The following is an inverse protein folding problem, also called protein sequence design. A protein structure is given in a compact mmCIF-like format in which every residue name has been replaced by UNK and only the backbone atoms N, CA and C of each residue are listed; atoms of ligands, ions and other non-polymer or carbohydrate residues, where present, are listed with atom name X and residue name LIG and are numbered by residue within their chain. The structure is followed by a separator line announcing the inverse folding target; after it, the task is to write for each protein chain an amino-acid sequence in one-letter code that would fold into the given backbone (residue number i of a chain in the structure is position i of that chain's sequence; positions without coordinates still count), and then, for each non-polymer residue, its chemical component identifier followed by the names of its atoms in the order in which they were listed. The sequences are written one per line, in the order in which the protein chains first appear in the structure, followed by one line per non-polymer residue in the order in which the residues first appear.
data_IF_686344413265
#
_entry.id   IF_686344413265
#
_cell.length_a   1.000
_cell.length_b   1.000
_cell.length_c   1.000
_cell.angle_alpha   90.00
_cell.angle_beta   90.00
_cell.angle_gamma   90.00
#
_symmetry.space_group_name_H-M   'P 1'
#
loop_
_entity.id
_entity.type
_entity.pdbx_description
1 polymer ?
#
# COMPACT_ATOMS: atom_id res chain seq x y z
N UNK A 1 -13.03 -26.26 21.42
CA UNK A 1 -12.14 -26.88 20.42
C UNK A 1 -11.07 -26.11 20.73
N UNK A 2 -10.09 -26.61 20.87
CA UNK A 2 -8.73 -26.27 20.82
C UNK A 2 -7.75 -26.11 19.58
N UNK A 3 -7.54 -25.48 19.14
CA UNK A 3 -6.36 -25.10 18.29
C UNK A 3 -5.24 -25.66 17.45
N UNK A 4 -6.27 -25.72 16.01
CA UNK A 4 -5.57 -26.19 15.24
C UNK A 4 -4.27 -25.27 14.37
N UNK A 5 -4.47 -24.15 15.05
CA UNK A 5 -3.07 -23.54 14.74
C UNK A 5 -1.80 -23.45 15.46
N UNK A 6 -2.06 -23.50 16.71
CA UNK A 6 -0.88 -23.61 16.98
C UNK A 6 -0.20 -25.25 16.55
N UNK A 7 -0.92 -26.08 15.98
CA UNK A 7 0.49 -26.90 15.52
C UNK A 7 0.96 -26.18 14.29
N UNK A 8 0.05 -25.74 13.51
CA UNK A 8 0.30 -25.52 12.00
C UNK A 8 1.56 -24.36 11.84
N UNK A 9 1.04 -23.11 13.34
CA UNK A 9 1.92 -22.00 13.65
C UNK A 9 3.84 -23.31 14.26
N UNK A 10 4.09 -24.19 14.65
CA UNK A 10 4.89 -25.04 15.08
C UNK A 10 5.27 -25.75 13.97
N UNK A 11 4.51 -25.99 13.06
CA UNK A 11 4.74 -27.17 11.75
C UNK A 11 5.56 -26.08 10.86
N UNK A 12 4.97 -24.25 11.36
CA UNK A 12 6.12 -23.61 9.96
C UNK A 12 7.21 -23.26 10.54
N UNK A 13 7.36 -22.45 11.77
CA UNK A 13 8.17 -22.44 12.53
C UNK A 13 9.34 -23.48 12.37
N UNK A 14 9.00 -24.58 12.28
CA UNK A 14 9.67 -26.29 12.21
C UNK A 14 10.59 -25.90 10.78
N UNK A 15 9.62 -25.39 9.32
CA UNK A 15 9.86 -25.65 8.25
C UNK A 15 10.65 -24.00 7.93
N UNK A 16 10.51 -23.16 8.80
CA UNK A 16 11.53 -22.17 8.49
C UNK A 16 13.32 -22.53 7.87
N UNK A 17 13.90 -21.84 7.17
CA UNK A 17 15.69 -22.24 7.05
C UNK A 17 16.07 -21.67 8.01
N UNK A 18 17.17 -22.02 8.25
CA UNK A 18 17.90 -22.25 9.84
C UNK A 18 18.18 -20.33 9.99
N UNK A 19 17.82 -20.18 11.58
CA UNK A 19 18.91 -19.28 12.47
C UNK A 19 18.45 -17.92 11.72
N UNK A 20 19.36 -17.30 10.36
CA UNK A 20 18.76 -15.80 10.57
C UNK A 20 17.32 -15.31 9.97
N UNK A 21 16.88 -15.97 9.16
CA UNK A 21 15.55 -15.30 8.70
C UNK A 21 14.46 -15.92 10.00
N UNK A 22 15.03 -16.80 10.76
CA UNK A 22 13.91 -17.18 12.07
C UNK A 22 14.17 -16.21 13.02
N UNK A 23 15.45 -15.47 12.99
CA UNK A 23 15.67 -14.32 13.94
C UNK A 23 15.19 -12.74 13.42
N UNK A 24 15.16 -12.74 11.67
CA UNK A 24 14.21 -11.61 11.39
C UNK A 24 13.49 -11.36 11.41
N UNK A 25 12.50 -12.70 11.65
CA UNK A 25 10.96 -12.94 11.82
C UNK A 25 10.17 -12.60 13.31
N UNK A 26 11.12 -12.93 14.36
CA UNK A 26 10.51 -12.21 15.50
C UNK A 26 11.54 -10.91 16.03
N UNK A 27 12.29 -10.72 15.45
CA UNK A 27 12.61 -9.50 15.85
C UNK A 27 11.52 -8.51 14.61
N UNK A 28 10.90 -8.62 14.05
CA UNK A 28 9.96 -7.88 12.83
C UNK A 28 8.59 -8.00 13.91
N UNK A 29 7.80 -9.13 14.74
CA UNK A 29 7.29 -9.47 15.19
C UNK A 29 7.16 -8.54 16.78
N UNK A 30 8.37 -8.15 17.60
CA UNK A 30 8.77 -7.43 18.10
C UNK A 30 8.37 -6.07 17.89
N UNK A 31 9.03 -5.39 16.73
CA UNK A 31 8.66 -3.96 16.29
C UNK A 31 7.04 -3.83 16.42
N UNK A 32 6.55 -4.54 15.16
CA UNK A 32 4.58 -4.99 15.84
C UNK A 32 4.04 -4.64 16.57
N UNK A 33 4.85 -5.57 17.70
CA UNK A 33 3.98 -5.53 19.20
C UNK A 33 4.38 -4.25 19.90
N UNK A 34 6.04 -3.58 19.75
CA UNK A 34 6.47 -2.43 20.40
C UNK A 34 5.28 -1.33 19.71
N UNK A 35 5.61 -1.34 18.15
CA UNK A 35 4.85 -0.33 17.91
C UNK A 35 2.89 -0.37 18.13
N UNK A 36 2.57 -1.21 18.20
CA UNK A 36 1.16 -1.42 18.83
C UNK A 36 0.88 -1.19 20.49
N UNK A 37 1.91 -1.41 21.24
CA UNK A 37 2.16 -0.58 22.64
C UNK A 37 2.35 0.72 22.61
N UNK A 38 2.76 1.26 21.61
CA UNK A 38 3.48 2.46 21.74
C UNK A 38 2.51 3.84 21.10
N UNK A 39 1.30 3.29 20.00
CA UNK A 39 0.43 3.82 19.41
C UNK A 39 -0.72 4.16 20.11
N UNK A 40 -0.64 3.56 21.61
CA UNK A 40 -2.08 3.66 22.16
C UNK A 40 -3.50 3.63 21.98
N UNK A 41 -4.47 3.67 22.78
CA UNK A 41 -5.87 3.75 22.65
C UNK A 41 -6.25 4.11 21.45
N UNK A 42 -5.83 5.30 20.60
CA UNK A 42 -5.82 5.73 18.87
C UNK A 42 -5.58 4.60 18.24
N UNK A 43 -4.48 3.53 18.82
CA UNK A 43 -4.21 2.56 17.39
C UNK A 43 -4.95 1.83 17.19
N UNK A 44 -6.02 1.63 18.28
CA UNK A 44 -6.97 0.37 19.10
C UNK A 44 -8.57 0.43 18.32
N UNK A 45 -8.57 1.97 17.30
CA UNK A 45 -9.80 2.45 17.07
C UNK A 45 -10.03 1.50 15.75
N UNK A 46 -11.26 0.45 15.59
CA UNK A 46 -11.31 -0.52 14.46
C UNK A 46 -12.27 0.26 13.30
N UNK A 47 -12.53 1.43 13.96
CA UNK A 47 -13.41 2.76 12.77
C UNK A 47 -12.71 3.85 12.50
N UNK A 48 -11.37 3.65 12.56
CA UNK A 48 -10.67 5.05 12.35
C UNK A 48 -10.88 5.55 10.98
N UNK A 49 -10.68 4.79 9.63
CA UNK A 49 -10.57 5.29 8.55
C UNK A 49 -11.92 5.31 8.13
N UNK A 50 -13.01 4.42 8.57
CA UNK A 50 -14.42 4.39 8.61
C UNK A 50 -14.96 6.08 9.27
N UNK A 51 -14.34 6.53 10.56
CA UNK A 51 -14.39 7.74 11.20
C UNK A 51 -14.05 8.68 10.45
N UNK A 52 -12.80 8.88 9.58
CA UNK A 52 -11.91 10.01 8.77
C UNK A 52 -13.23 9.88 7.08
N UNK A 53 -13.80 8.50 6.75
CA UNK A 53 -14.70 8.67 5.70
C UNK A 53 -16.22 9.81 5.97
N UNK A 54 -16.48 9.29 7.16
CA UNK A 54 -17.76 10.29 7.96
C UNK A 54 -17.56 11.69 7.87
N UNK A 55 -16.34 11.87 8.50
CA UNK A 55 -16.10 13.06 8.38
C UNK A 55 -16.13 14.25 6.97
N UNK A 56 -15.43 13.46 6.13
CA UNK A 56 -15.14 13.73 5.04
C UNK A 56 -17.05 13.99 4.12
N UNK A 57 -17.42 13.25 4.57
CA UNK A 57 -18.82 13.12 3.97
C UNK A 57 -20.13 13.22 4.69
N UNK A 58 -19.83 14.62 5.86
CA UNK A 58 -21.06 14.83 6.54
C UNK A 58 -21.71 13.50 7.18
N UNK A 59 -20.77 12.65 8.17
CA UNK A 59 -21.25 11.26 8.21
C UNK A 59 -21.73 10.46 7.79
N UNK A 60 -21.82 10.21 6.16
CA UNK A 60 -22.43 9.52 5.18
C UNK A 60 -21.60 7.82 5.47
N UNK A 61 -19.93 8.19 5.63
CA UNK A 61 -18.92 7.58 5.36
C UNK A 61 -19.12 7.04 4.53
N UNK A 62 -18.26 5.30 3.86
CA UNK A 62 -17.40 4.79 2.75
C UNK A 62 -18.87 4.96 1.13
N UNK A 63 -20.11 4.90 2.17
CA UNK A 63 -21.37 4.73 0.94
C UNK A 63 -21.20 5.77 -0.21
N UNK A 64 -21.66 6.94 0.71
CA UNK A 64 -21.20 8.40 0.15
C UNK A 64 -20.25 8.36 -0.93
N UNK A 65 -19.12 8.24 -0.42
CA UNK A 65 -17.94 8.42 -1.77
C UNK A 65 -18.22 6.95 -2.95
N UNK A 66 -18.84 6.32 -2.47
CA UNK A 66 -18.78 5.22 -3.87
C UNK A 66 -19.89 5.57 -4.72
N UNK A 67 -20.64 6.33 -3.83
CA UNK A 67 -21.81 6.74 -4.89
C UNK A 67 -21.37 8.15 -5.58
N UNK A 68 -21.04 9.35 -4.95
CA UNK A 68 -20.71 10.41 -5.32
C UNK A 68 -19.08 10.62 -6.19
N UNK A 69 -18.34 9.92 -6.04
CA UNK A 69 -16.89 9.82 -6.78
C UNK A 69 -16.69 8.92 -7.83
N UNK A 70 -17.62 7.39 -7.37
CA UNK A 70 -17.30 6.34 -8.27
C UNK A 70 -17.62 6.65 -9.87
N UNK A 71 -18.10 7.43 -10.37
CA UNK A 71 -18.75 7.77 -11.45
C UNK A 71 -16.87 8.24 -12.32
N UNK A 72 -16.71 9.07 -11.77
CA UNK A 72 -15.53 10.07 -11.91
C UNK A 72 -14.62 9.05 -11.77
N UNK A 73 -14.31 8.27 -10.85
CA UNK A 73 -13.55 7.35 -11.14
C UNK A 73 -12.99 6.61 -12.21
N UNK A 74 -14.21 6.11 -12.49
CA UNK A 74 -14.49 5.37 -13.84
C UNK A 74 -14.37 6.17 -15.28
N UNK A 75 -13.95 7.15 -15.36
CA UNK A 75 -13.87 7.76 -16.14
C UNK A 75 -12.16 7.98 -16.17
N UNK A 76 -12.00 8.42 -14.81
CA UNK A 76 -10.48 8.67 -14.61
C UNK A 76 -9.68 7.29 -15.08
N UNK A 77 -10.04 6.04 -15.22
CA UNK A 77 -9.59 4.22 -15.39
C UNK A 77 -9.37 4.17 -16.75
N UNK A 78 -10.82 4.67 -17.14
CA UNK A 78 -10.82 4.70 -18.84
C UNK A 78 -10.17 5.39 -19.79
N UNK A 79 -9.61 6.35 -19.10
CA UNK A 79 -8.84 7.64 -19.61
C UNK A 79 -7.50 6.89 -19.83
N UNK A 80 -6.92 6.33 -18.32
CA UNK A 80 -5.82 5.62 -18.35
C UNK A 80 -5.74 4.76 -19.28
N UNK A 81 -6.54 3.59 -19.24
CA UNK A 81 -6.84 2.38 -20.33
C UNK A 81 -6.53 3.12 -21.86
N UNK A 82 -7.36 3.82 -22.00
CA UNK A 82 -7.38 3.94 -23.46
C UNK A 82 -6.04 4.95 -24.01
N UNK A 83 -5.49 5.68 -22.70
CA UNK A 83 -4.04 5.91 -23.20
C UNK A 83 -2.99 4.98 -23.49
N UNK A 84 -3.39 4.05 -22.52
CA UNK A 84 -2.41 2.70 -22.39
C UNK A 84 -2.39 2.19 -23.61
N UNK A 85 -3.51 1.71 -24.31
CA UNK A 85 -3.93 0.87 -25.04
C UNK A 85 -3.38 1.02 -26.20
N UNK A 86 -3.79 2.74 -26.73
CA UNK A 86 -3.97 3.51 -27.61
C UNK A 86 -2.28 3.57 -28.08
N UNK A 87 -1.17 3.75 -27.00
CA UNK A 87 0.06 3.79 -27.24
C UNK A 87 1.18 2.65 -27.05
N UNK A 88 0.53 1.60 -26.98
CA UNK A 88 1.17 0.09 -27.34
C UNK A 88 2.16 -0.41 -25.89
N UNK A 89 1.84 0.57 -25.05
CA UNK A 89 2.82 0.51 -23.97
C UNK A 89 2.71 -0.62 -23.04
N UNK A 90 1.80 -1.25 -22.55
CA UNK A 90 1.55 -2.26 -21.53
C UNK A 90 1.99 -3.50 -21.80
N UNK A 91 2.13 -4.05 -23.04
CA UNK A 91 2.64 -4.67 -23.56
C UNK A 91 4.13 -5.50 -23.55
N UNK A 92 4.69 -4.02 -24.02
CA UNK A 92 6.10 -3.83 -23.89
C UNK A 92 7.12 -4.02 -22.40
N UNK A 93 6.38 -2.99 -21.58
CA UNK A 93 6.84 -3.45 -20.03
C UNK A 93 6.78 -4.42 -19.15
N UNK A 94 5.98 -4.75 -19.71
CA UNK A 94 5.09 -6.44 -18.92
C UNK A 94 6.72 -7.30 -19.30
N UNK A 95 7.23 -7.13 -20.66
CA UNK A 95 8.11 -8.67 -21.18
C UNK A 95 9.22 -8.30 -21.23
N UNK A 96 9.67 -6.93 -20.69
CA UNK A 96 11.25 -6.60 -20.92
C UNK A 96 11.67 -6.42 -18.98
N UNK A 97 10.66 -6.05 -17.93
CA UNK A 97 10.83 -6.47 -16.80
C UNK A 97 10.79 -7.84 -16.18
N UNK A 98 10.22 -8.75 -17.00
CA UNK A 98 10.65 -10.09 -16.51
C UNK A 98 11.49 -10.90 -16.63
N UNK A 99 12.55 -10.31 -17.58
CA UNK A 99 13.94 -10.45 -17.05
C UNK A 99 15.15 -9.49 -16.26
N UNK A 100 14.33 -8.94 -15.64
CA UNK A 100 15.69 -8.07 -14.63
C UNK A 100 15.40 -8.86 -13.07
N UNK A 101 16.54 -9.03 -12.76
CA UNK A 101 16.93 -9.11 -11.63
C UNK A 101 16.77 -7.67 -10.63
N UNK A 102 16.28 -8.26 -9.12
CA UNK A 102 16.47 -6.72 -8.29
C UNK A 102 17.04 -5.97 -8.22
N UNK A 103 18.64 -6.25 -8.73
CA UNK A 103 19.73 -4.98 -8.73
C UNK A 103 19.31 -4.40 -9.51
N UNK A 104 19.04 -4.98 -10.91
CA UNK A 104 18.70 -4.27 -12.14
C UNK A 104 17.67 -3.08 -12.05
N UNK A 105 16.92 -3.63 -11.25
CA UNK A 105 15.51 -2.41 -11.19
C UNK A 105 16.00 -1.37 -10.27
N UNK A 106 16.84 -1.43 -9.03
CA UNK A 106 17.44 -1.05 -8.24
C UNK A 106 18.05 0.26 -8.78
N UNK A 107 19.23 -0.41 -9.89
CA UNK A 107 19.86 0.73 -10.48
C UNK A 107 19.04 1.79 -11.43
N UNK A 108 18.44 1.21 -12.16
CA UNK A 108 16.96 1.54 -12.67
C UNK A 108 16.00 2.75 -11.83
N UNK A 109 15.85 2.18 -10.67
CA UNK A 109 15.14 3.14 -9.59
C UNK A 109 15.83 4.11 -9.51
N UNK A 110 17.14 4.01 -8.99
CA UNK A 110 18.15 5.19 -8.57
C UNK A 110 18.32 6.09 -9.26
N UNK A 111 18.53 5.86 -10.75
CA UNK A 111 18.47 6.95 -12.24
C UNK A 111 16.81 7.44 -12.26
N UNK A 112 15.98 6.60 -12.14
CA UNK A 112 14.53 7.28 -12.19
C UNK A 112 14.08 8.29 -11.03
N UNK A 113 14.61 8.09 -9.70
CA UNK A 113 14.18 9.03 -8.63
C UNK A 113 13.88 10.62 -8.83
N UNK A 114 15.60 10.94 -9.39
CA UNK A 114 15.73 12.71 -9.53
C UNK A 114 14.66 13.30 -10.61
N UNK A 115 14.33 12.27 -11.69
CA UNK A 115 13.78 12.62 -12.67
C UNK A 115 12.07 12.63 -12.00
N UNK A 116 11.72 11.41 -11.42
CA UNK A 116 10.43 11.47 -11.28
C UNK A 116 9.87 12.37 -10.22
N UNK A 117 10.85 12.85 -9.29
CA UNK A 117 10.81 13.95 -7.78
C UNK A 117 10.53 15.28 -8.68
N UNK A 118 11.28 15.60 -9.93
CA UNK A 118 11.58 17.10 -10.58
C UNK A 118 10.12 17.07 -11.43
N UNK A 119 9.97 15.68 -12.15
CA UNK A 119 8.72 16.05 -13.17
C UNK A 119 7.07 16.01 -11.94
N UNK A 120 7.17 14.95 -10.93
CA UNK A 120 5.91 15.13 -10.07
C UNK A 120 5.94 16.60 -9.23
N UNK A 121 6.93 17.05 -9.28
CA UNK A 121 6.57 18.77 -8.29
C UNK A 121 6.06 19.98 -8.95
N UNK A 122 6.79 19.74 -10.45
CA UNK A 122 6.21 20.38 -11.90
C UNK A 122 5.19 20.36 -11.92
N UNK A 123 4.06 19.01 -11.69
CA UNK A 123 2.94 18.47 -12.04
C UNK A 123 2.13 18.86 -11.27
N UNK A 124 3.07 19.42 -9.97
CA UNK A 124 1.85 19.44 -8.42
C UNK A 124 2.08 20.90 -8.64
N UNK A 125 2.91 21.98 -8.94
CA UNK A 125 2.73 23.27 -8.66
C UNK A 125 2.07 23.84 -10.02
N UNK A 126 1.55 22.76 -10.84
CA UNK A 126 0.41 23.44 -11.87
C UNK A 126 -0.58 22.87 -11.38
N UNK A 127 -0.56 21.99 -10.74
CA UNK A 127 -2.31 21.52 -10.30
C UNK A 127 -2.36 22.61 -9.24
N UNK A 128 -2.04 22.65 -7.92
CA UNK A 128 -1.74 23.88 -6.89
C UNK A 128 -2.16 25.16 -7.32
N UNK A 129 -2.32 25.11 -8.73
CA UNK A 129 -2.95 26.73 -8.78
C UNK A 129 -4.40 26.77 -9.06
N UNK A 130 -5.04 25.46 -9.14
CA UNK A 130 -6.63 25.37 -9.09
C UNK A 130 -7.05 24.37 -7.84
N UNK A 131 -6.22 23.86 -7.37
CA UNK A 131 -6.30 22.26 -6.36
C UNK A 131 -5.49 22.55 -5.69
N UNK A 132 -5.85 23.10 -4.33
CA UNK A 132 -4.19 23.22 -3.48
C UNK A 132 -4.00 21.54 -3.17
N UNK A 133 -2.88 21.52 -3.19
CA UNK A 133 -2.10 20.31 -3.10
C UNK A 133 -0.43 20.10 -3.15
N UNK A 134 -0.30 19.44 -1.98
CA UNK A 134 1.27 18.93 -1.36
C UNK A 134 1.81 18.09 -2.08
N UNK A 135 2.88 18.05 -2.53
CA UNK A 135 3.80 17.10 -3.06
C UNK A 135 4.91 16.30 -2.22
N UNK A 136 4.98 15.22 -1.16
CA UNK A 136 5.35 14.62 -0.50
C UNK A 136 6.99 13.69 -1.34
N UNK A 137 7.70 14.07 -1.47
CA UNK A 137 8.39 13.69 -2.26
C UNK A 137 9.18 12.59 -1.69
N UNK A 138 9.36 11.14 -1.83
CA UNK A 138 10.63 10.02 -1.14
C UNK A 138 11.58 10.38 -1.52
N UNK A 139 12.83 10.44 -0.58
CA UNK A 139 13.91 11.29 -0.64
C UNK A 139 14.90 10.24 -1.35
N UNK A 140 14.75 8.78 -1.00
CA UNK A 140 15.08 7.51 -1.81
C UNK A 140 15.02 6.25 -2.44
N UNK A 141 15.70 5.81 -2.45
CA UNK A 141 14.74 4.25 -2.99
C UNK A 141 14.65 3.16 -2.21
N UNK A 142 13.02 2.72 -2.36
CA UNK A 142 13.03 1.38 -1.30
C UNK A 142 14.08 0.74 -0.85
N UNK A 143 14.78 0.44 0.22
CA UNK A 143 15.76 -0.36 1.25
C UNK A 143 15.58 -1.74 0.27
N UNK A 144 16.78 -2.36 -0.35
CA UNK A 144 16.76 -3.54 -1.13
C UNK A 144 16.71 -4.62 0.03
N UNK A 145 16.95 -4.04 1.33
CA UNK A 145 16.22 -5.54 2.27
C UNK A 145 14.67 -6.03 1.96
N UNK A 146 13.78 -4.74 2.16
CA UNK A 146 12.82 -4.62 1.74
C UNK A 146 11.61 -4.77 0.94
N UNK A 147 12.55 -4.56 -0.51
CA UNK A 147 12.21 -4.88 -1.69
C UNK A 147 12.69 -6.41 -1.72
N UNK A 148 13.94 -7.32 -1.67
CA UNK A 148 13.91 -8.63 -1.36
C UNK A 148 13.44 -9.61 -0.83
N UNK A 149 12.48 -8.90 0.56
CA UNK A 149 11.14 -9.45 1.30
C UNK A 149 10.16 -9.41 0.76
N UNK A 150 9.74 -8.40 -0.23
CA UNK A 150 8.16 -8.12 -0.86
C UNK A 150 8.42 -9.30 -1.63
N UNK A 151 9.81 -9.76 -2.51
CA UNK A 151 9.47 -10.33 -3.51
C UNK A 151 8.98 -11.95 -3.76
N UNK A 152 10.01 -12.16 -2.25
CA UNK A 152 9.89 -13.77 -1.89
C UNK A 152 8.61 -13.70 -1.55
N UNK A 153 7.99 -12.83 -0.39
CA UNK A 153 6.72 -13.38 0.46
C UNK A 153 5.60 -12.72 -1.03
N UNK A 154 5.74 -12.16 -1.24
CA UNK A 154 4.47 -11.57 -2.47
C UNK A 154 4.57 -12.04 -3.47
N UNK A 155 5.26 -12.10 -4.13
CA UNK A 155 5.55 -12.28 -5.65
C UNK A 155 6.84 -13.73 -6.03
N UNK A 156 7.01 -14.38 -4.72
CA UNK A 156 7.10 -15.79 -5.33
C UNK A 156 8.41 -15.81 -6.07
N UNK A 157 9.28 -14.60 -5.73
CA UNK A 157 10.29 -14.45 -6.51
C UNK A 157 10.71 -13.65 -7.76
N UNK A 158 9.49 -13.26 -7.97
CA UNK A 158 9.30 -12.73 -9.30
C UNK A 158 9.58 -11.01 -8.83
N UNK A 159 10.43 -10.42 -9.53
CA UNK A 159 11.09 -8.88 -9.17
C UNK A 159 10.10 -7.90 -10.35
N UNK A 160 9.26 -8.49 -11.19
CA UNK A 160 8.72 -7.62 -12.17
C UNK A 160 7.16 -7.15 -11.80
N UNK A 161 6.98 -7.60 -10.54
CA UNK A 161 5.80 -7.15 -9.65
C UNK A 161 6.14 -6.04 -8.87
N UNK A 162 7.12 -5.64 -8.30
CA UNK A 162 7.90 -4.45 -7.45
C UNK A 162 8.02 -2.96 -8.57
N UNK A 163 6.63 -2.60 -7.98
CA UNK A 163 6.18 -1.31 -8.37
C UNK A 163 6.46 -0.19 -7.87
N UNK A 164 7.06 -0.24 -6.77
CA UNK A 164 6.87 0.75 -5.63
C UNK A 164 8.58 1.10 -5.17
N UNK A 165 9.47 0.86 -5.97
CA UNK A 165 11.21 1.30 -5.48
C UNK A 165 10.74 2.75 -5.46
N UNK A 166 10.35 3.54 -6.35
CA UNK A 166 10.19 4.94 -6.32
C UNK A 166 9.04 5.55 -6.10
N UNK A 167 8.73 6.08 -5.00
CA UNK A 167 7.20 6.46 -4.88
C UNK A 167 7.33 7.78 -3.82
N UNK A 168 6.35 8.55 -4.65
CA UNK A 168 5.79 10.02 -3.69
C UNK A 168 4.77 10.49 -3.37
N UNK A 169 3.92 10.93 -2.79
CA UNK A 169 2.44 11.35 -2.32
C UNK A 169 1.92 12.41 -3.01
N UNK A 170 0.73 13.12 -3.17
CA UNK A 170 0.06 13.62 -3.65
C UNK A 170 -1.19 13.70 -2.10
N UNK A 171 -0.84 15.29 -1.42
CA UNK A 171 -1.91 15.45 -0.68
C UNK A 171 -2.84 16.06 -0.44
N UNK A 172 -4.02 15.98 -0.51
CA UNK A 172 -4.90 17.44 -1.05
C UNK A 172 -6.10 17.19 0.16
N UNK A 173 -6.68 18.62 0.43
CA UNK A 173 -7.73 19.11 1.36
C UNK A 173 -8.94 18.24 1.68
N UNK A 174 -9.41 17.73 0.25
CA UNK A 174 -10.37 17.12 -0.14
C UNK A 174 -11.01 15.94 -1.22
N UNK A 175 -11.90 15.26 -0.72
CA UNK A 175 -12.15 14.25 -1.78
C UNK A 175 -12.03 15.07 -3.42
N UNK A 176 -13.09 15.81 -3.36
CA UNK A 176 -13.02 16.96 -4.49
C UNK A 176 -12.12 17.00 -5.24
N UNK A 177 -11.06 18.67 -4.35
CA UNK A 177 -9.63 18.26 -4.78
C UNK A 177 -9.44 17.59 -5.13
N UNK A 178 -9.04 15.81 -4.38
CA UNK A 178 -8.35 14.70 -5.01
C UNK A 178 -8.84 14.06 -6.46
N UNK A 179 -9.84 14.23 -6.36
CA UNK A 179 -10.50 13.77 -7.42
C UNK A 179 -10.04 14.36 -9.12
N UNK A 180 -10.20 16.03 -8.90
CA UNK A 180 -10.09 16.94 -9.97
C UNK A 180 -8.38 16.87 -10.10
N UNK A 181 -7.73 16.80 -8.90
CA UNK A 181 -6.35 16.99 -9.43
C UNK A 181 -5.50 15.43 -9.92
N UNK A 182 -6.10 14.47 -9.65
CA UNK A 182 -6.20 12.97 -10.48
C UNK A 182 -6.51 13.47 -11.61
N UNK A 183 -7.86 13.96 -12.36
CA UNK A 183 -8.03 14.20 -13.86
C UNK A 183 -7.43 15.33 -14.53
N UNK A 184 -7.03 16.32 -13.38
CA UNK A 184 -5.48 16.94 -14.51
C UNK A 184 -4.29 16.73 -13.95
N UNK A 185 -3.81 15.51 -13.27
CA UNK A 185 -2.09 14.80 -13.86
C UNK A 185 -2.51 13.82 -14.67
N UNK A 186 -3.71 13.09 -15.12
CA UNK A 186 -3.78 11.75 -16.09
C UNK A 186 -3.45 13.11 -17.52
N UNK A 187 -4.23 14.30 -17.78
CA UNK A 187 -4.30 15.02 -18.85
C UNK A 187 -3.24 16.01 -19.03
N UNK A 188 -1.74 15.80 -17.90
CA UNK A 188 -0.96 16.68 -18.24
C UNK A 188 -0.41 16.43 -19.45
N UNK A 189 0.28 17.48 -19.97
CA UNK A 189 0.93 17.52 -21.09
C UNK A 189 1.88 16.51 -21.18
N UNK A 190 2.66 16.65 -19.68
CA UNK A 190 4.08 15.68 -19.60
C UNK A 190 4.16 14.38 -19.77
N UNK A 191 2.66 13.92 -18.92
CA UNK A 191 2.18 12.37 -19.50
C UNK A 191 2.50 11.99 -20.75
N UNK A 192 2.15 13.03 -22.07
CA UNK A 192 1.76 12.30 -23.15
C UNK A 192 2.80 12.28 -23.64
N UNK A 193 3.99 12.24 -23.52
CA UNK A 193 5.24 11.53 -24.00
C UNK A 193 5.35 9.95 -24.01
N UNK A 194 6.32 9.10 -24.87
CA UNK A 194 6.32 7.75 -24.82
C UNK A 194 7.70 7.97 -23.55
N UNK A 195 8.21 8.31 -23.31
CA UNK A 195 9.20 8.43 -21.81
C UNK A 195 8.37 8.77 -20.96
N UNK A 196 7.54 9.07 -20.72
CA UNK A 196 6.73 9.41 -19.21
C UNK A 196 5.13 9.29 -19.56
N UNK A 197 3.93 8.97 -18.48
CA UNK A 197 3.15 8.22 -18.71
C UNK A 197 2.14 7.16 -17.55
N UNK A 198 1.28 7.65 -17.34
CA UNK A 198 0.44 6.81 -16.42
C UNK A 198 -0.21 5.39 -17.22
N UNK A 199 0.09 4.45 -16.31
CA UNK A 199 0.07 3.16 -16.52
C UNK A 199 -1.06 2.22 -16.01
N UNK A 200 -1.45 2.63 -14.77
CA UNK A 200 -2.21 2.02 -14.38
C UNK A 200 -3.18 2.96 -13.19
N UNK A 201 -4.08 3.01 -12.64
CA UNK A 201 -4.81 3.28 -11.32
C UNK A 201 -5.66 2.81 -10.40
N UNK A 202 -5.51 2.74 -9.45
CA UNK A 202 -5.89 1.81 -8.52
C UNK A 202 -7.09 2.52 -7.42
N UNK A 203 -8.16 2.82 -7.48
CA UNK A 203 -9.03 3.73 -6.39
C UNK A 203 -9.55 2.87 -4.94
N UNK A 204 -8.46 2.54 -4.38
CA UNK A 204 -8.75 1.94 -2.77
C UNK A 204 -10.23 3.11 -2.17
N UNK A 205 -10.49 3.82 -2.68
CA UNK A 205 -12.10 4.88 -2.13
C UNK A 205 -12.58 4.05 -2.26
N UNK A 206 -12.79 3.64 -3.51
CA UNK A 206 -14.14 2.44 -3.98
C UNK A 206 -13.96 1.73 -3.53
N UNK A 207 -12.88 0.36 -3.29
CA UNK A 207 -12.70 -0.84 -3.21
C UNK A 207 -11.52 -0.39 -1.85
N UNK A 208 -11.46 -0.16 -0.62
CA UNK A 208 -10.75 0.01 0.36
C UNK A 208 -10.09 -1.20 1.02
N UNK A 209 -9.02 -0.99 1.31
CA UNK A 209 -7.55 -1.79 1.68
C UNK A 209 -8.75 -3.21 2.98
N UNK A 210 -8.06 -3.96 2.68
CA UNK A 210 -8.50 -4.85 4.30
C UNK A 210 -8.23 -3.96 5.50
N UNK A 211 -9.35 -3.59 6.70
CA UNK A 211 -8.71 -2.41 7.38
C UNK A 211 -9.59 -1.24 7.28
N UNK A 212 -10.01 -1.01 5.96
CA UNK A 212 -10.27 0.46 5.83
C UNK A 212 -9.77 1.67 5.50
N UNK A 213 -8.71 1.31 5.13
CA UNK A 213 -7.63 2.13 4.29
C UNK A 213 -7.80 2.16 3.16
N UNK A 214 -8.04 3.95 2.43
CA UNK A 214 -8.44 4.04 1.58
C UNK A 214 -7.44 5.30 1.10
N UNK A 215 -6.58 4.95 -0.32
CA UNK A 215 -5.81 6.10 -1.33
C UNK A 215 -5.95 5.47 -2.66
N UNK A 216 -5.59 6.89 -3.50
CA UNK A 216 -5.66 6.19 -4.82
C UNK A 216 -4.21 6.04 -4.98
N UNK A 217 -3.74 4.74 -5.92
CA UNK A 217 -2.41 4.51 -6.32
C UNK A 217 -2.81 4.64 -8.05
N UNK A 218 -0.99 5.33 -8.45
CA UNK A 218 -0.78 5.34 -9.82
C UNK A 218 0.56 5.23 -10.23
N UNK A 219 0.63 4.21 -11.32
CA UNK A 219 1.40 3.88 -11.94
C UNK A 219 2.23 5.06 -12.79
N UNK A 220 3.55 5.28 -12.99
CA UNK A 220 3.85 6.25 -13.38
C UNK A 220 4.97 5.59 -14.23
N UNK A 221 5.50 5.34 -15.71
CA UNK A 221 6.58 5.07 -15.96
C UNK A 221 7.21 6.22 -16.24
N UNK A 222 8.45 6.25 -15.92
CA UNK A 222 9.72 6.77 -16.38
C UNK A 222 11.16 6.53 -17.04
N UNK A 223 11.01 6.92 -18.04
CA UNK A 223 12.15 6.17 -18.44
C UNK A 223 12.06 4.26 -18.85
N UNK A 224 11.19 4.03 -18.47
CA UNK A 224 11.25 2.21 -18.54
C UNK A 224 11.23 2.01 -17.23
N UNK A 225 11.10 2.79 -16.39
CA UNK A 225 11.20 2.39 -14.85
C UNK A 225 9.40 2.63 -14.38
N UNK A 226 8.75 1.86 -13.40
CA UNK A 226 7.62 2.02 -12.35
C UNK A 226 7.94 2.32 -11.62
N UNK A 227 6.92 3.59 -11.62
CA UNK A 227 6.91 4.66 -10.10
C UNK A 227 5.71 4.37 -9.54
N UNK A 228 5.65 4.41 -8.03
CA UNK A 228 4.52 4.92 -7.61
C UNK A 228 4.17 6.29 -7.31
N UNK A 229 2.91 7.00 -7.46
CA UNK A 229 2.41 7.78 -6.95
C UNK A 229 1.32 7.48 -6.18
N UNK A 230 1.16 7.83 -4.77
CA UNK A 230 -0.13 7.78 -3.69
C UNK A 230 -0.70 8.94 -4.17
N UNK A 231 -1.93 8.86 -3.86
CA UNK A 231 -2.86 10.15 -3.90
C UNK A 231 -3.97 10.01 -2.79
N UNK A 232 -3.81 11.07 -1.84
CA UNK A 232 -4.69 10.72 -1.07
C UNK A 232 -5.14 12.30 -0.38
N UNK A 233 -5.76 12.21 0.72
CA UNK A 233 -6.54 13.91 1.57
C UNK A 233 -5.79 13.87 2.71
N UNK A 234 -5.33 14.89 3.15
CA UNK A 234 -5.00 14.93 4.37
C UNK A 234 -5.31 14.59 5.81
N UNK A 235 -6.90 14.17 6.01
CA UNK A 235 -7.19 13.54 7.47
C UNK A 235 -7.02 11.89 7.34
N UNK A 236 -6.77 11.50 5.79
CA UNK A 236 -6.26 9.99 5.88
C UNK A 236 -4.94 9.60 6.25
N UNK A 237 -4.41 10.84 5.79
CA UNK A 237 -2.72 10.65 5.74
C UNK A 237 -2.46 11.00 7.40
N UNK A 238 -2.96 11.56 8.11
CA UNK A 238 -3.06 12.07 9.95
C UNK A 238 -3.20 11.03 10.45
N UNK A 239 -4.44 9.86 10.09
CA UNK A 239 -5.07 8.93 10.50
C UNK A 239 -4.16 7.63 10.50
N UNK A 240 -3.53 7.40 8.73
CA UNK A 240 -2.40 6.55 8.60
C UNK A 240 -1.28 7.42 9.81
N UNK A 241 -1.16 8.02 10.10
CA UNK A 241 0.77 8.24 10.55
C UNK A 241 0.47 8.24 12.35
N UNK A 242 -1.31 8.37 12.90
CA UNK A 242 -1.79 8.58 14.13
C UNK A 242 -2.05 7.09 14.98
N UNK A 243 -1.38 5.65 13.77
CA UNK A 243 -1.77 5.01 14.20
C UNK A 243 -2.55 3.65 13.88
N UNK A 244 -2.84 3.84 12.17
CA UNK A 244 -3.05 3.46 11.40
C UNK A 244 -2.41 2.59 10.93
N UNK A 245 -1.53 2.75 10.48
CA UNK A 245 0.00 2.44 9.80
C UNK A 245 0.44 1.34 10.34
N UNK A 246 -0.06 0.76 12.36
CA UNK A 246 0.25 0.17 12.95
C UNK A 246 -0.38 -0.88 12.78
N UNK A 247 -1.55 -0.58 12.93
CA UNK A 247 -2.68 -1.45 12.55
C UNK A 247 -3.11 -2.47 10.98
N UNK A 248 -2.47 -1.42 9.91
CA UNK A 248 -2.59 -2.07 9.36
C UNK A 248 -1.34 -3.39 8.92
N UNK A 249 -0.02 -2.92 9.31
CA UNK A 249 1.10 -3.46 9.56
C UNK A 249 0.99 -5.00 10.25
N UNK A 250 0.08 -4.80 11.44
CA UNK A 250 -0.36 -6.19 12.17
C UNK A 250 -1.21 -6.93 11.33
N UNK A 251 -2.17 -6.26 10.59
CA UNK A 251 -3.20 -6.48 9.92
C UNK A 251 -2.54 -8.15 8.63
N UNK A 252 -1.27 -6.83 7.75
CA UNK A 252 -1.09 -7.74 6.93
C UNK A 252 0.23 -8.96 7.08
N UNK A 253 0.48 -8.46 8.24
CA UNK A 253 1.47 -9.42 9.17
C UNK A 253 0.87 -10.59 9.38
N UNK A 254 -0.77 -10.92 10.02
CA UNK A 254 -1.41 -11.78 9.86
C UNK A 254 -1.60 -12.32 9.06
N UNK A 255 -2.12 -11.88 8.11
CA UNK A 255 -2.72 -12.20 6.40
C UNK A 255 -1.47 -12.87 5.85
N UNK A 256 -0.06 -12.36 5.82
CA UNK A 256 0.63 -12.47 5.12
C UNK A 256 1.84 -13.95 5.47
N UNK A 257 1.67 -14.29 6.76
CA UNK A 257 2.38 -15.15 7.40
C UNK A 257 1.60 -16.00 8.35
N UNK A 258 0.36 -15.90 8.55
CA UNK A 258 -0.43 -17.01 9.68
C UNK A 258 -1.50 -17.38 8.56
N UNK A 259 -1.44 -18.88 8.23
CA UNK A 259 -2.91 -19.29 7.56
C UNK A 259 -3.90 -19.24 7.56
N UNK A 260 -4.93 -18.32 7.21
CA UNK A 260 -6.24 -18.04 7.47
C UNK A 260 -6.94 -19.13 6.69
N UNK A 261 -7.75 -20.06 7.11
CA UNK A 261 -8.49 -20.80 6.92
C UNK A 261 -9.30 -20.24 6.18
N UNK A 262 -10.10 -20.05 4.53
CA UNK A 262 -11.23 -19.29 4.20
C UNK A 262 -12.09 -20.06 4.55
N UNK A 263 -12.79 -19.36 5.75
CA UNK A 263 -14.10 -20.00 5.91
C UNK A 263 -15.43 -19.35 5.01
N UNK A 264 -15.71 -20.53 4.29
CA UNK A 264 -16.41 -20.46 3.29
C UNK A 264 -17.91 -20.25 3.58
N UNK A 265 -17.96 -19.08 4.69
CA UNK A 265 -19.35 -18.27 4.89
C UNK A 265 -19.21 -16.48 4.04
N UNK A 266 -20.16 -16.95 3.07
CA UNK A 266 -20.50 -15.37 2.90
C UNK A 266 -20.95 -14.52 3.50
N UNK A 267 -20.75 -14.17 4.94
CA UNK A 267 -21.30 -13.02 5.37
C UNK A 267 -20.47 -12.56 6.62
N UNK A 268 -18.96 -12.99 6.51
CA UNK A 268 -18.08 -12.68 7.85
C UNK A 268 -17.39 -11.24 7.06
N UNK A 269 -17.37 -10.37 7.54
CA UNK A 269 -16.51 -8.92 7.67
C UNK A 269 -15.69 -9.44 8.84
N UNK A 270 -14.24 -9.96 8.62
CA UNK A 270 -13.31 -10.22 10.04
C UNK A 270 -13.72 -8.93 10.62
N UNK A 271 -14.78 -9.26 12.13
CA UNK A 271 -14.45 -8.62 13.54
C UNK A 271 -13.55 -7.75 13.66
N UNK A 272 -13.60 -6.03 13.95
CA UNK A 272 -12.35 -5.27 13.66
C UNK A 272 -11.19 -5.83 14.72
N UNK A 273 -10.29 -4.53 15.45
CA UNK A 273 -9.14 -5.36 15.91
C UNK A 273 -9.07 -5.54 17.24
N UNK A 274 -10.42 -6.06 17.78
CA UNK A 274 -10.56 -7.21 19.03
C UNK A 274 -10.39 -8.26 18.79
N UNK A 275 -10.28 -8.81 17.44
CA UNK A 275 -10.15 -9.85 16.32
C UNK A 275 -8.64 -10.28 16.32
N UNK A 276 -7.78 -9.25 16.20
CA UNK A 276 -6.58 -9.06 16.10
C UNK A 276 -5.69 -8.80 17.44
N UNK A 277 -6.22 -8.18 18.38
CA UNK A 277 -5.64 -8.62 19.69
C UNK A 277 -5.36 -9.69 20.07
N UNK A 278 -6.58 -10.71 20.21
CA UNK A 278 -6.48 -12.04 20.22
C UNK A 278 -5.35 -12.87 20.03
N UNK A 279 -5.01 -12.38 19.04
CA UNK A 279 -4.40 -13.17 17.84
C UNK A 279 -2.56 -12.48 18.47
N UNK A 280 -2.66 -11.45 18.38
CA UNK A 280 -1.29 -10.56 18.81
C UNK A 280 -0.97 -11.02 20.04
N UNK A 281 -2.06 -11.04 20.88
CA UNK A 281 -1.54 -12.09 22.52
C UNK A 281 -1.27 -12.89 22.62
N UNK A 282 -1.72 -14.33 21.46
CA UNK A 282 -1.46 -15.84 20.96
C UNK A 282 0.07 -15.54 20.64
N UNK A 283 0.42 -14.74 19.93
CA UNK A 283 1.62 -14.85 19.08
C UNK A 283 2.77 -14.32 19.96
N UNK A 284 2.27 -13.31 21.37
CA UNK A 284 3.48 -12.55 22.22
C UNK A 284 3.47 -13.70 23.17
N UNK A 285 2.59 -14.96 23.55
CA UNK A 285 2.87 -15.93 24.44
C UNK A 285 3.60 -17.14 24.01
N UNK A 286 3.45 -17.17 22.84
CA UNK A 286 5.18 -18.07 22.29
C UNK A 286 6.12 -17.59 22.08
N UNK A 287 6.02 -16.39 22.09
CA UNK A 287 7.78 -15.15 22.27
C UNK A 287 8.44 -15.25 23.12
N UNK A 288 7.07 -15.30 24.32
CA UNK A 288 8.10 -15.73 25.95
C UNK A 288 7.89 -16.90 25.94
N UNK A 289 7.17 -17.88 25.82
CA UNK A 289 7.66 -19.39 25.73
C UNK A 289 9.00 -19.66 25.14
N UNK A 290 9.03 -19.02 24.16
CA UNK A 290 10.32 -19.55 23.38
C UNK A 290 11.67 -19.17 23.81
N UNK A 291 11.52 -17.67 24.64
CA UNK A 291 12.41 -16.91 25.67
C UNK A 291 13.07 -18.15 26.80
N UNK A 292 12.20 -18.78 27.26
CA UNK A 292 12.26 -19.49 28.77
C UNK A 292 12.83 -20.81 28.81
N UNK A 293 12.81 -21.28 27.17
CA UNK A 293 13.24 -22.49 26.74
C UNK A 293 14.38 -22.08 26.09
N UNK A 294 15.56 -21.27 26.38
CA UNK A 294 16.67 -21.06 25.52
C UNK A 294 17.65 -20.60 26.58
#
# INVERSE_FOLDING_TARGET
MGSDWEATWDARLAALPADEEKYGWYAKLGEIVALNESAGDEAADPDLYENVKKGLTGGEGHAAIVRDYGPRSRQIAAAIKNLTETSGRAAVQKAEMKSLKLDDLLVAAEAALPIYGELLQTVCDDIATQHPVEFLRCPKVKAKARAANKVVIKYGGDCSHVKDLVRGTFIFESLEGMYAGIEALVFHPIFNGHAQCIMDFDDRWQEPLSGGYSDCQLLVNIMGHLCELQVNVREMIKAKEGGGHVAYDVYRFVNEYLPVRKSTSASGRPGGITYYSGRLDAARECLVSSHEAS
#
